data_IF_792811331053
#
_entry.id   IF_792811331053
#
_cell.length_a   1.000
_cell.length_b   1.000
_cell.length_c   1.000
_cell.angle_alpha   90.00
_cell.angle_beta   90.00
_cell.angle_gamma   90.00
#
_symmetry.space_group_name_H-M   'P 1'
#
loop_
_entity.id
_entity.type
_entity.pdbx_description
1 polymer ?
#
# COMPACT_ATOMS: atom_id res chain seq x y z
N UNK A 1 6.74 -14.81 31.46
CA UNK A 1 7.63 -13.62 31.97
C UNK A 1 8.40 -13.21 30.61
N UNK A 2 7.78 -12.01 29.96
CA UNK A 2 8.41 -11.76 28.62
C UNK A 2 9.46 -10.70 28.86
N UNK A 3 10.79 -11.18 28.29
CA UNK A 3 11.90 -10.49 28.38
C UNK A 3 11.83 -8.83 28.45
N UNK A 4 11.89 -8.10 29.53
CA UNK A 4 12.88 -6.75 29.79
C UNK A 4 13.52 -6.52 28.99
N UNK A 5 13.76 -6.74 27.57
CA UNK A 5 14.64 -5.81 26.96
C UNK A 5 14.61 -4.33 26.45
N UNK A 6 14.72 -3.84 27.02
CA UNK A 6 14.70 -2.00 26.96
C UNK A 6 16.52 -1.59 28.04
N UNK A 7 17.67 -1.65 27.46
CA UNK A 7 18.87 -1.26 27.77
C UNK A 7 18.24 0.23 28.74
N UNK A 8 19.37 0.80 29.55
CA UNK A 8 19.04 1.75 29.80
C UNK A 8 18.88 3.24 29.09
N UNK A 9 19.41 3.62 27.96
CA UNK A 9 19.50 4.55 27.26
C UNK A 9 18.34 4.29 26.35
N UNK A 10 17.94 3.51 25.69
CA UNK A 10 16.66 3.25 25.24
C UNK A 10 15.35 3.78 26.08
N UNK A 11 15.30 3.32 27.93
CA UNK A 11 14.64 4.09 28.89
C UNK A 11 14.33 5.40 28.44
N UNK A 12 15.81 5.47 28.80
CA UNK A 12 16.14 7.44 29.01
C UNK A 12 15.29 8.09 27.78
N UNK A 13 15.41 7.65 26.83
CA UNK A 13 15.12 8.32 25.53
C UNK A 13 13.15 7.90 25.62
N UNK A 14 13.39 7.13 25.84
CA UNK A 14 11.89 6.32 25.94
C UNK A 14 10.68 7.70 26.75
N UNK A 15 11.47 7.47 28.24
CA UNK A 15 11.05 8.77 29.03
C UNK A 15 11.29 10.19 28.75
N UNK A 16 11.86 10.49 28.08
CA UNK A 16 12.03 12.19 27.27
C UNK A 16 11.25 12.43 26.11
N UNK A 17 10.84 11.61 25.05
CA UNK A 17 9.85 11.51 24.45
C UNK A 17 8.89 11.65 25.09
N UNK A 18 8.14 10.56 26.08
CA UNK A 18 6.94 10.18 26.54
C UNK A 18 6.77 12.00 27.80
N UNK A 19 7.43 12.20 28.16
CA UNK A 19 7.57 13.68 28.61
C UNK A 19 7.16 14.88 28.13
N UNK A 20 8.71 14.92 26.94
CA UNK A 20 7.66 15.91 25.39
C UNK A 20 6.68 16.00 24.92
N UNK A 21 6.09 14.50 25.03
CA UNK A 21 4.91 14.67 24.36
C UNK A 21 3.69 15.58 25.60
N UNK A 22 4.06 15.21 26.83
CA UNK A 22 3.00 16.60 27.64
C UNK A 22 1.84 15.66 27.41
N UNK A 23 1.22 14.29 27.57
CA UNK A 23 -0.27 13.43 27.39
C UNK A 23 -0.83 14.47 26.58
N UNK A 24 -0.50 14.50 25.21
CA UNK A 24 -0.60 15.42 23.69
C UNK A 24 -0.94 16.60 23.30
N UNK A 25 -0.01 17.24 24.58
CA UNK A 25 0.51 19.04 24.34
C UNK A 25 1.09 19.28 23.79
N UNK A 26 2.11 18.98 23.51
CA UNK A 26 3.63 18.69 23.10
C UNK A 26 3.86 18.50 21.14
N UNK A 27 4.84 18.50 21.11
CA UNK A 27 5.30 18.66 19.31
C UNK A 27 4.56 17.21 19.18
N UNK A 28 4.62 16.47 17.81
CA UNK A 28 3.12 15.79 17.42
C UNK A 28 4.42 14.55 16.87
N UNK A 29 5.56 14.98 17.07
CA UNK A 29 6.81 13.48 16.64
C UNK A 29 6.58 13.11 18.04
N UNK A 30 7.09 13.72 19.03
CA UNK A 30 7.14 13.41 21.09
C UNK A 30 5.39 12.15 20.88
N UNK A 31 4.45 12.89 20.42
CA UNK A 31 3.09 11.98 21.14
C UNK A 31 3.13 10.93 20.12
N UNK A 32 3.53 10.97 18.87
CA UNK A 32 3.50 9.86 18.08
C UNK A 32 4.68 8.68 18.75
N UNK A 33 5.88 9.15 18.87
CA UNK A 33 6.62 8.34 19.77
C UNK A 33 5.74 7.28 20.52
N UNK A 34 5.60 8.21 21.28
CA UNK A 34 5.09 7.98 22.69
C UNK A 34 3.55 7.33 22.35
N UNK A 35 2.96 7.09 21.23
CA UNK A 35 1.52 6.43 20.88
C UNK A 35 2.17 4.87 20.27
N UNK A 36 3.59 4.93 19.83
CA UNK A 36 3.88 3.66 19.42
C UNK A 36 4.45 2.47 20.21
N UNK A 37 5.20 2.99 21.16
CA UNK A 37 6.16 2.92 22.20
C UNK A 37 4.88 2.34 23.59
N UNK A 38 3.74 2.67 23.51
CA UNK A 38 2.51 2.46 24.48
C UNK A 38 1.77 1.26 23.50
N UNK A 39 1.64 1.57 22.36
CA UNK A 39 1.27 0.21 20.84
C UNK A 39 1.82 -0.93 21.40
N UNK A 40 3.20 -0.75 21.54
CA UNK A 40 4.21 -2.06 21.16
C UNK A 40 4.41 -2.34 22.62
N UNK A 41 4.54 -2.09 23.37
CA UNK A 41 5.39 -2.13 24.67
C UNK A 41 4.14 -2.18 25.87
N UNK A 42 3.30 -1.54 26.18
CA UNK A 42 2.35 -1.06 27.62
C UNK A 42 0.67 -2.09 27.12
N UNK A 43 0.22 -1.38 25.34
CA UNK A 43 -0.52 -2.37 25.03
C UNK A 43 -2.13 -1.63 25.66
N UNK A 44 -2.04 -0.56 26.10
CA UNK A 44 -3.01 0.34 26.40
C UNK A 44 -3.08 1.30 25.07
N UNK A 45 -4.00 0.91 24.67
CA UNK A 45 -4.62 1.21 23.48
C UNK A 45 -5.73 2.65 23.44
N UNK A 46 -6.25 2.28 24.60
CA UNK A 46 -6.89 3.55 24.69
C UNK A 46 -6.39 4.89 24.64
N UNK A 47 -5.01 4.95 25.07
CA UNK A 47 -4.44 6.39 25.33
C UNK A 47 -3.49 6.47 23.93
N UNK A 48 -3.24 5.17 23.01
CA UNK A 48 -3.09 5.07 21.77
C UNK A 48 -3.39 6.00 20.95
N UNK A 49 -4.82 5.17 21.14
CA UNK A 49 -5.75 6.02 19.84
C UNK A 49 -6.10 7.58 20.11
N UNK A 50 -6.28 7.87 21.69
CA UNK A 50 -6.24 9.38 21.74
C UNK A 50 -5.32 10.46 20.99
N UNK A 51 -3.64 9.76 21.15
CA UNK A 51 -2.59 10.06 20.89
C UNK A 51 -2.64 10.52 19.20
N UNK A 52 -3.16 9.29 18.55
CA UNK A 52 -3.15 9.30 16.68
C UNK A 52 -3.85 9.60 16.65
N UNK A 53 -5.49 10.31 17.04
CA UNK A 53 -6.32 11.36 17.04
C UNK A 53 -5.67 12.30 17.16
N UNK A 54 -5.23 12.94 18.32
CA UNK A 54 -4.21 14.53 18.58
C UNK A 54 -3.68 14.83 17.70
N UNK A 55 -2.54 13.49 17.17
CA UNK A 55 -1.91 14.47 16.29
C UNK A 55 -1.98 13.88 14.78
N UNK A 56 -2.99 13.20 14.51
CA UNK A 56 -3.74 13.36 12.95
C UNK A 56 -4.70 14.57 12.56
N UNK A 57 -4.66 15.38 14.16
CA UNK A 57 -6.21 16.60 13.90
C UNK A 57 -6.07 17.58 14.94
N UNK A 58 -4.64 18.40 14.73
CA UNK A 58 -4.20 19.37 15.42
C UNK A 58 -4.87 20.53 15.24
N UNK A 59 -5.40 21.52 15.77
CA UNK A 59 -5.95 22.80 15.55
C UNK A 59 -4.94 23.42 14.56
N UNK A 60 -5.60 24.23 13.81
CA UNK A 60 -4.73 25.00 13.10
C UNK A 60 -3.60 26.05 13.38
N UNK A 61 -3.79 26.50 15.01
CA UNK A 61 -2.92 27.43 15.86
C UNK A 61 -1.79 26.33 15.89
N UNK A 62 -1.44 24.84 15.89
CA UNK A 62 -0.49 24.14 16.28
C UNK A 62 0.93 24.42 15.54
N UNK A 63 1.90 24.89 16.18
CA UNK A 63 3.03 25.46 15.42
C UNK A 63 4.17 24.29 15.36
N UNK A 64 3.61 22.95 16.04
CA UNK A 64 4.49 21.97 15.84
C UNK A 64 5.39 21.32 14.79
N UNK A 65 6.32 21.21 14.66
CA UNK A 65 7.53 21.37 13.42
C UNK A 65 6.87 19.93 12.74
N UNK A 66 7.09 19.52 11.46
CA UNK A 66 6.89 18.14 10.85
C UNK A 66 5.04 17.78 10.76
N UNK A 67 4.61 19.17 11.21
CA UNK A 67 3.14 19.17 10.87
C UNK A 67 3.15 20.14 8.87
N UNK A 68 1.57 19.27 8.05
CA UNK A 68 1.10 19.09 7.20
C UNK A 68 -0.01 20.27 7.63
N UNK A 69 -0.70 21.27 6.99
CA UNK A 69 -1.92 21.95 6.70
C UNK A 69 -2.78 21.09 5.67
N UNK A 70 -3.69 20.59 6.33
CA UNK A 70 -4.35 20.12 5.63
C UNK A 70 -5.71 21.03 4.89
N UNK A 71 -6.32 20.67 3.73
CA UNK A 71 -7.59 21.05 3.27
C UNK A 71 -8.11 21.75 4.11
N UNK A 72 -9.09 21.83 5.16
CA UNK A 72 -9.77 21.70 6.45
C UNK A 72 -8.70 22.84 7.36
N UNK A 73 -7.67 23.09 7.10
CA UNK A 73 -7.23 24.69 8.02
C UNK A 73 -6.72 23.49 9.05
N UNK A 74 -6.82 22.43 9.35
CA UNK A 74 -5.97 22.25 10.87
C UNK A 74 -4.64 21.62 10.22
N UNK A 75 -3.61 20.81 11.51
CA UNK A 75 -2.71 20.52 11.36
C UNK A 75 -2.61 18.74 11.59
N UNK A 76 -1.83 17.95 10.39
CA UNK A 76 -1.66 16.82 10.45
C UNK A 76 -0.15 15.88 10.87
N UNK A 77 -0.30 15.26 11.48
CA UNK A 77 1.01 14.22 11.46
C UNK A 77 0.65 13.40 10.97
N UNK A 78 0.86 13.07 8.91
CA UNK A 78 0.43 11.78 8.52
C UNK A 78 0.93 10.50 8.54
N UNK A 79 2.13 10.11 9.51
CA UNK A 79 1.92 8.55 10.19
C UNK A 79 0.59 8.53 11.09
N UNK A 80 0.52 9.34 12.07
CA UNK A 80 -0.88 8.99 12.80
C UNK A 80 -1.79 8.50 12.55
N UNK A 81 -2.11 9.60 11.23
CA UNK A 81 -3.24 9.51 10.41
C UNK A 81 -3.38 7.72 9.79
N UNK A 82 -2.42 7.54 9.06
CA UNK A 82 -1.87 6.15 8.86
C UNK A 82 -1.89 5.09 10.22
N UNK A 83 -1.52 5.35 11.56
CA UNK A 83 -1.92 4.40 12.21
C UNK A 83 -2.86 4.17 12.65
N UNK A 84 -3.67 5.56 12.96
CA UNK A 84 -4.93 5.21 13.15
C UNK A 84 -5.79 4.71 12.25
N UNK A 85 -5.86 4.89 10.72
CA UNK A 85 -6.69 4.21 9.97
C UNK A 85 -6.58 2.41 9.79
N UNK A 86 -5.27 2.39 10.23
CA UNK A 86 -5.15 0.60 10.42
C UNK A 86 -5.83 0.35 11.62
N UNK A 87 -5.84 1.22 12.72
CA UNK A 87 -6.43 0.44 13.84
C UNK A 87 -8.30 0.80 13.46
N UNK A 88 -8.63 1.54 12.93
CA UNK A 88 -10.04 1.53 12.23
C UNK A 88 -10.32 0.39 11.46
N UNK A 89 -9.79 0.07 10.38
CA UNK A 89 -9.88 -0.86 9.79
C UNK A 89 -9.74 -2.27 10.29
N UNK A 90 -8.73 -2.64 11.17
CA UNK A 90 -9.24 -4.12 12.06
C UNK A 90 -9.95 -4.14 13.29
N UNK A 91 -10.45 -2.98 13.66
CA UNK A 91 -10.84 -3.17 15.42
C UNK A 91 -10.09 -3.32 16.62
N UNK A 92 -8.89 -2.81 16.05
CA UNK A 92 -7.61 -2.91 17.06
C UNK A 92 -7.54 -2.24 18.10
N UNK A 93 -7.13 -2.59 19.75
CA UNK A 93 -7.31 -1.72 20.13
C UNK A 93 -8.83 -1.30 21.08
N UNK A 94 -10.04 -2.20 20.51
CA UNK A 94 -11.62 -2.01 20.56
C UNK A 94 -11.92 -0.35 19.64
N UNK A 95 -10.58 0.06 19.51
CA UNK A 95 -11.44 0.75 18.16
C UNK A 95 -12.79 0.63 17.54
N UNK A 96 -13.93 1.64 17.56
CA UNK A 96 -15.19 1.54 16.48
C UNK A 96 -14.34 1.08 14.73
N UNK A 97 -14.53 -0.51 14.41
CA UNK A 97 -14.46 -0.35 12.93
C UNK A 97 -15.08 0.16 12.26
N UNK A 98 -14.37 0.35 11.03
CA UNK A 98 -15.52 1.17 10.21
C UNK A 98 -14.07 0.87 8.72
N UNK A 99 -14.38 1.00 7.97
CA UNK A 99 -13.98 0.39 6.60
C UNK A 99 -13.66 1.78 6.10
N UNK A 100 -14.85 2.53 6.32
CA UNK A 100 -15.04 4.08 5.85
C UNK A 100 -14.24 5.37 6.70
N UNK A 101 -14.18 4.96 7.80
CA UNK A 101 -13.16 5.77 8.71
C UNK A 101 -11.80 5.56 8.58
N UNK A 102 -11.30 4.66 8.05
CA UNK A 102 -9.94 3.85 7.68
C UNK A 102 -9.56 4.48 6.18
N UNK A 103 -10.74 3.83 5.18
CA UNK A 103 -9.95 5.10 4.31
C UNK A 103 -10.48 6.16 4.01
N UNK A 104 -11.41 7.05 4.81
CA UNK A 104 -10.87 8.43 5.01
C UNK A 104 -9.89 8.98 5.46
N UNK A 105 -9.24 7.93 6.38
CA UNK A 105 -7.60 8.85 7.59
C UNK A 105 -6.75 7.94 6.32
N UNK A 106 -6.59 7.42 5.78
CA UNK A 106 -5.62 6.87 4.63
C UNK A 106 -5.88 8.51 3.69
N UNK A 107 -6.83 8.46 3.13
CA UNK A 107 -6.97 9.90 2.35
C UNK A 107 -6.59 10.88 2.59
N UNK A 108 -6.77 11.61 3.84
CA UNK A 108 -6.02 12.06 5.01
C UNK A 108 -4.56 12.61 4.64
N UNK A 109 -4.34 11.09 5.04
CA UNK A 109 -2.50 10.98 4.96
C UNK A 109 -1.49 10.95 3.75
N UNK A 110 -2.28 10.71 3.14
CA UNK A 110 -2.27 10.84 1.26
C UNK A 110 -2.03 11.59 0.87
N UNK A 111 -3.33 12.83 1.12
CA UNK A 111 -3.04 14.00 0.76
C UNK A 111 -1.87 15.04 1.32
N UNK A 112 -1.18 14.67 2.40
CA UNK A 112 0.34 15.13 2.58
C UNK A 112 1.24 14.22 2.56
N UNK A 113 1.33 13.78 1.26
CA UNK A 113 2.59 12.66 0.59
C UNK A 113 2.56 11.83 1.73
N UNK A 114 1.72 10.76 2.51
CA UNK A 114 2.33 9.58 3.25
C UNK A 114 1.89 8.53 2.39
N UNK A 115 3.03 7.96 1.41
CA UNK A 115 3.05 6.96 0.14
C UNK A 115 2.32 5.95 0.79
N UNK A 116 2.84 5.60 2.18
CA UNK A 116 2.01 3.70 2.51
C UNK A 116 0.62 4.02 3.02
N UNK A 117 0.48 5.24 3.01
CA UNK A 117 -0.93 5.59 3.06
C UNK A 117 -2.11 5.72 1.86
N UNK A 118 -1.18 6.07 0.39
CA UNK A 118 -1.81 6.55 -0.48
C UNK A 118 -1.62 4.85 -1.45
N UNK A 119 -0.68 4.43 -0.66
CA UNK A 119 -0.72 2.86 -1.26
C UNK A 119 -1.95 2.19 -1.30
N UNK A 120 -2.25 2.21 0.40
CA UNK A 120 -3.34 1.58 1.49
C UNK A 120 -4.62 1.91 0.83
N UNK A 121 -4.86 3.26 0.14
CA UNK A 121 -6.10 3.82 -0.05
C UNK A 121 -6.05 3.38 -1.75
N UNK A 122 -5.24 3.06 -2.58
CA UNK A 122 -4.79 2.72 -3.85
C UNK A 122 -5.24 1.04 -3.60
N UNK A 123 -5.10 0.26 -3.00
CA UNK A 123 -5.23 -0.96 -2.37
C UNK A 123 -6.67 -1.05 -2.22
N UNK A 124 -7.86 0.11 -1.38
CA UNK A 124 -8.82 -0.32 -1.39
C UNK A 124 -10.19 -0.02 -2.39
N UNK A 125 -9.47 1.13 -2.91
CA UNK A 125 -10.27 1.53 -4.31
C UNK A 125 -10.01 0.55 -5.60
N UNK A 126 -8.78 -0.60 -5.68
CA UNK A 126 -8.72 -1.35 -6.55
C UNK A 126 -9.14 -2.39 -6.46
N UNK A 127 -10.09 -3.22 -4.60
CA UNK A 127 -10.09 -4.40 -4.23
C UNK A 127 -11.85 -4.63 -5.05
N UNK A 128 -12.20 -6.16 -4.99
CA UNK A 128 -13.28 -6.36 -5.51
C UNK A 128 -14.88 -5.28 -5.17
N UNK A 129 -15.34 -4.59 -5.56
CA UNK A 129 -16.46 -3.99 -5.48
C UNK A 129 -17.63 -4.52 -4.36
N UNK A 130 -17.84 -3.73 -3.23
CA UNK A 130 -18.01 -3.95 -2.21
C UNK A 130 -17.30 -5.00 -1.24
N UNK A 131 -15.81 -5.08 -1.26
CA UNK A 131 -15.25 -5.61 0.04
C UNK A 131 -14.81 -4.74 1.31
N UNK A 132 -15.16 -3.68 0.86
CA UNK A 132 -14.71 -2.31 2.02
C UNK A 132 -16.52 -1.72 2.37
N UNK A 133 -17.61 -2.91 2.07
CA UNK A 133 -18.71 -2.15 1.85
C UNK A 133 -18.88 -0.67 1.19
N UNK A 134 -20.45 -0.57 0.87
CA UNK A 134 -20.74 0.85 -0.09
C UNK A 134 -20.36 1.57 -0.19
N UNK A 135 -19.84 2.81 1.38
CA UNK A 135 -18.99 3.54 1.75
C UNK A 135 -18.05 3.53 1.02
N UNK A 136 -16.72 2.69 0.19
CA UNK A 136 -15.48 2.80 0.32
C UNK A 136 -16.19 2.80 -0.99
N UNK A 137 -15.46 3.75 -2.43
CA UNK A 137 -15.66 3.37 -3.88
C UNK A 137 -14.52 2.76 -4.04
N UNK A 138 -14.82 2.03 -5.14
CA UNK A 138 -14.16 1.07 -6.08
C UNK A 138 -14.07 2.33 -7.12
N UNK A 139 -12.22 2.33 -7.71
CA UNK A 139 -12.51 3.35 -8.22
C UNK A 139 -10.45 2.86 -8.56
N UNK A 140 -10.44 2.08 -9.80
CA UNK A 140 -9.57 1.44 -10.37
C UNK A 140 -8.24 2.38 -10.60
N UNK A 141 -9.09 3.70 -11.43
CA UNK A 141 -7.96 4.56 -11.85
C UNK A 141 -7.11 5.72 -11.26
N UNK A 142 -8.08 6.05 -10.16
CA UNK A 142 -7.84 6.49 -9.03
C UNK A 142 -6.79 5.59 -8.30
N UNK A 143 -6.83 4.67 -7.90
CA UNK A 143 -5.75 3.64 -7.44
C UNK A 143 -4.71 4.04 -8.11
N UNK A 144 -4.65 3.74 -9.23
CA UNK A 144 -3.47 3.66 -10.22
C UNK A 144 -2.82 4.81 -10.32
N UNK A 145 -3.56 6.11 -10.03
CA UNK A 145 -2.90 7.08 -9.90
C UNK A 145 -2.41 7.49 -8.83
N UNK A 146 -2.65 6.28 -7.65
CA UNK A 146 -1.99 6.62 -6.05
C UNK A 146 -0.88 5.78 -5.96
N UNK A 147 -1.00 4.79 -6.99
CA UNK A 147 0.03 3.75 -6.71
C UNK A 147 1.13 4.52 -7.62
N UNK A 148 1.04 5.01 -8.70
CA UNK A 148 2.30 5.86 -9.31
C UNK A 148 2.74 6.86 -8.63
N UNK A 149 2.11 7.89 -7.86
CA UNK A 149 1.95 8.94 -7.05
C UNK A 149 2.56 8.25 -5.45
N UNK A 150 2.85 7.13 -5.19
CA UNK A 150 3.21 6.64 -3.68
C UNK A 150 4.60 6.19 -4.54
N UNK A 151 4.78 5.92 -5.99
CA UNK A 151 6.12 5.25 -6.31
C UNK A 151 6.32 6.48 -6.71
N UNK A 152 6.55 7.48 -6.94
CA UNK A 152 7.61 8.78 -7.13
C UNK A 152 8.72 8.77 -6.40
N UNK A 153 10.31 9.38 -6.52
CA UNK A 153 10.81 10.17 -5.71
C UNK A 153 11.26 9.05 -4.80
N UNK A 154 11.51 7.85 -4.88
CA UNK A 154 11.98 6.71 -4.13
C UNK A 154 11.25 6.43 -2.65
N UNK A 155 9.83 6.39 -3.14
CA UNK A 155 9.26 6.29 -1.47
C UNK A 155 8.35 5.09 -1.28
N UNK A 156 8.07 4.41 -2.33
CA UNK A 156 7.25 3.08 -1.93
C UNK A 156 7.63 2.18 -3.57
N UNK A 157 8.35 1.26 -3.26
CA UNK A 157 8.66 0.86 -4.39
C UNK A 157 7.90 -0.57 -4.41
N UNK A 158 6.67 -0.71 -3.67
CA UNK A 158 5.80 -2.03 -3.50
C UNK A 158 4.23 -1.31 -4.31
N UNK A 159 4.37 0.11 -4.44
CA UNK A 159 3.55 0.96 -5.19
C UNK A 159 3.81 0.93 -6.65
N UNK A 160 5.34 0.80 -6.88
CA UNK A 160 5.55 0.34 -8.21
C UNK A 160 5.71 -0.73 -9.09
N UNK A 161 5.61 -1.66 -7.93
CA UNK A 161 5.18 -2.73 -8.19
C UNK A 161 3.79 -3.55 -8.63
N UNK A 162 3.43 -2.84 -7.70
CA UNK A 162 1.68 -3.17 -7.35
C UNK A 162 0.94 -1.63 -9.30
N UNK A 163 1.35 -0.92 -9.38
CA UNK A 163 0.72 0.25 -10.48
C UNK A 163 1.32 -1.05 -11.46
N UNK A 164 2.42 -1.43 -11.77
CA UNK A 164 2.87 -2.34 -12.99
C UNK A 164 2.01 -3.38 -13.48
N UNK A 165 1.68 -4.17 -12.04
CA UNK A 165 0.83 -5.33 -11.67
C UNK A 165 -0.62 -4.76 -12.57
N UNK A 166 -1.34 -3.80 -12.08
CA UNK A 166 -2.36 -3.41 -12.46
C UNK A 166 -2.13 -2.94 -13.62
N UNK A 167 -0.78 -2.41 -14.43
CA UNK A 167 -0.94 -2.12 -15.55
C UNK A 167 -0.67 -3.56 -16.96
N UNK A 168 0.11 -4.22 -16.63
CA UNK A 168 0.32 -5.60 -16.94
C UNK A 168 -1.41 -6.48 -17.04
N UNK A 169 -1.86 -6.31 -16.04
CA UNK A 169 -3.25 -7.02 -16.14
C UNK A 169 -4.03 -6.67 -16.73
N UNK A 170 -4.16 -4.96 -17.02
CA UNK A 170 -5.10 -4.87 -17.57
C UNK A 170 -5.31 -5.40 -19.03
N UNK A 171 -6.84 -5.73 -19.16
CA UNK A 171 -7.43 -6.50 -20.28
C UNK A 171 -7.24 -7.66 -19.73
N UNK A 172 -7.36 -8.38 -18.51
CA UNK A 172 -8.15 -9.72 -18.73
C UNK A 172 -9.22 -9.53 -17.66
N UNK A 173 -9.95 -8.72 -17.97
CA UNK A 173 -11.44 -8.72 -17.78
C UNK A 173 -12.01 -7.71 -19.10
N UNK A 174 -12.34 -8.32 -19.50
CA UNK A 174 -13.79 -7.97 -20.72
C UNK A 174 -14.47 -6.73 -19.93
N UNK A 175 -14.41 -5.28 -19.78
CA UNK A 175 -15.60 -4.46 -19.15
C UNK A 175 -16.76 -5.58 -18.87
N UNK A 176 -16.89 -6.31 -20.30
CA UNK A 176 -18.48 -6.59 -20.62
C UNK A 176 -18.81 -7.95 -19.57
N UNK A 177 -17.98 -8.15 -18.52
CA UNK A 177 -17.71 -10.02 -17.87
C UNK A 177 -17.65 -9.48 -16.30
N UNK A 178 -19.16 -10.21 -16.08
CA UNK A 178 -18.54 -10.46 -14.46
C UNK A 178 -18.43 -12.23 -13.96
N UNK A 179 -17.25 -12.59 -13.56
CA UNK A 179 -17.06 -13.91 -13.09
C UNK A 179 -16.82 -14.98 -14.34
N UNK A 180 -16.07 -14.14 -15.47
CA UNK A 180 -15.74 -15.07 -16.77
C UNK A 180 -14.45 -15.71 -16.76
N UNK A 181 -14.34 -17.15 -17.14
CA UNK A 181 -12.70 -17.56 -17.38
C UNK A 181 -11.77 -16.51 -17.77
N UNK A 182 -10.39 -16.96 -17.81
CA UNK A 182 -9.39 -16.46 -18.24
C UNK A 182 -9.50 -15.88 -19.86
N UNK A 183 -9.93 -16.66 -20.59
CA UNK A 183 -9.72 -16.75 -22.01
C UNK A 183 -11.08 -16.26 -22.71
N UNK A 184 -12.46 -15.78 -21.71
CA UNK A 184 -13.25 -15.12 -21.82
C UNK A 184 -13.18 -13.88 -21.59
N UNK A 185 -12.87 -13.39 -20.80
CA UNK A 185 -11.75 -12.34 -19.96
C UNK A 185 -11.23 -11.71 -20.70
N UNK A 186 -9.88 -12.49 -21.47
CA UNK A 186 -9.23 -11.78 -22.76
C UNK A 186 -10.00 -11.95 -24.30
N UNK A 187 -11.14 -12.18 -24.58
CA UNK A 187 -11.70 -12.43 -25.66
C UNK A 187 -10.70 -12.93 -26.60
N UNK A 188 -10.44 -13.90 -26.39
CA UNK A 188 -9.86 -15.13 -26.70
C UNK A 188 -10.60 -16.11 -27.30
N UNK A 189 -11.66 -16.24 -26.29
CA UNK A 189 -13.05 -17.19 -26.15
C UNK A 189 -14.38 -16.61 -25.78
N UNK A 190 -15.10 -16.80 -26.44
CA UNK A 190 -16.44 -15.98 -26.70
C UNK A 190 -17.08 -16.87 -24.72
N UNK A 191 -18.12 -15.50 -24.39
CA UNK A 191 -18.80 -15.62 -23.24
C UNK A 191 -19.85 -17.11 -23.44
N UNK A 192 -19.10 -18.24 -22.67
CA UNK A 192 -20.31 -19.76 -23.31
C UNK A 192 -21.34 -18.98 -22.31
N UNK A 193 -22.68 -19.39 -22.60
CA UNK A 193 -24.07 -19.48 -21.99
C UNK A 193 -24.22 -20.95 -21.35
N UNK A 194 -24.33 -21.33 -20.58
CA UNK A 194 -24.33 -22.56 -19.51
C UNK A 194 -25.32 -22.83 -19.00
N UNK A 195 -26.54 -23.52 -19.04
CA UNK A 195 -27.64 -23.99 -18.73
C UNK A 195 -27.88 -24.10 -17.10
N UNK A 196 -28.84 -23.18 -16.84
CA UNK A 196 -28.67 -22.99 -14.66
C UNK A 196 -27.95 -22.06 -14.53
N UNK A 197 -26.72 -21.62 -15.12
CA UNK A 197 -26.01 -20.43 -14.92
C UNK A 197 -26.35 -18.96 -14.81
N UNK A 198 -26.01 -18.31 -13.94
CA UNK A 198 -26.14 -16.68 -13.92
C UNK A 198 -25.88 -15.91 -15.19
N UNK A 199 -26.12 -15.21 -15.76
CA UNK A 199 -25.89 -14.46 -16.24
C UNK A 199 -24.46 -13.63 -16.25
N UNK A 200 -23.04 -14.09 -16.90
CA UNK A 200 -21.85 -13.42 -16.46
C UNK A 200 -21.54 -12.33 -17.54
N UNK A 201 -22.50 -11.63 -18.24
CA UNK A 201 -22.26 -10.18 -19.12
C UNK A 201 -22.29 -9.32 -17.83
N UNK A 202 -21.77 -8.29 -17.67
CA UNK A 202 -21.97 -6.90 -16.74
C UNK A 202 -22.96 -6.53 -17.05
N UNK A 203 -23.68 -5.97 -15.94
CA UNK A 203 -24.92 -5.65 -15.97
C UNK A 203 -24.86 -4.26 -16.47
N UNK A 204 -25.73 -3.57 -17.70
CA UNK A 204 -25.90 -2.38 -18.02
C UNK A 204 -25.66 -1.13 -16.80
N UNK A 205 -26.26 -1.30 -15.70
CA UNK A 205 -26.13 -0.58 -14.62
C UNK A 205 -24.54 -0.45 -14.24
N UNK A 206 -23.68 -1.34 -14.25
CA UNK A 206 -21.95 -1.53 -14.26
C UNK A 206 -21.53 0.11 -14.38
N UNK A 207 -21.07 0.84 -13.78
CA UNK A 207 -20.00 2.05 -13.83
C UNK A 207 -18.55 1.53 -13.47
N UNK A 208 -18.10 0.67 -13.67
CA UNK A 208 -17.10 -0.25 -13.24
C UNK A 208 -16.24 0.33 -14.41
N UNK A 209 -14.53 1.44 -14.38
CA UNK A 209 -14.02 1.29 -16.00
C UNK A 209 -12.92 0.41 -15.23
N UNK A 210 -12.29 -0.16 -16.54
CA UNK A 210 -11.44 -0.61 -17.03
C UNK A 210 -9.55 -0.10 -16.88
N UNK A 211 -8.64 -0.19 -16.03
CA UNK A 211 -7.71 0.07 -17.01
C UNK A 211 -7.28 -0.91 -18.04
N UNK A 212 -7.01 -0.05 -19.07
CA UNK A 212 -5.95 -0.32 -19.94
C UNK A 212 -4.77 -0.77 -19.48
N UNK A 213 -4.72 -2.07 -20.44
CA UNK A 213 -3.52 -3.02 -21.00
C UNK A 213 -2.00 -1.74 -21.40
N UNK A 214 -1.11 -1.83 -20.56
CA UNK A 214 0.19 -0.82 -20.70
C UNK A 214 1.58 -1.35 -20.70
N UNK A 215 2.04 -2.26 -21.46
CA UNK A 215 3.67 -2.66 -21.01
C UNK A 215 4.70 -1.98 -20.44
N UNK A 216 4.53 -1.36 -21.89
CA UNK A 216 5.72 0.07 -21.69
C UNK A 216 5.64 0.78 -20.47
N UNK A 217 4.11 1.50 -20.18
CA UNK A 217 3.83 2.24 -18.89
C UNK A 217 4.68 1.13 -17.99
N UNK A 218 4.28 -0.54 -17.74
CA UNK A 218 4.46 -1.16 -16.52
C UNK A 218 6.12 -1.13 -16.49
N UNK A 219 6.83 -1.60 -17.63
CA UNK A 219 8.01 -1.51 -17.82
C UNK A 219 8.81 -0.52 -16.77
N UNK A 220 8.54 0.51 -16.89
CA UNK A 220 8.49 2.07 -16.60
C UNK A 220 9.00 1.83 -15.48
N UNK A 221 7.67 1.15 -14.74
CA UNK A 221 7.42 1.05 -13.19
C UNK A 221 8.60 0.43 -12.68
N UNK A 222 8.24 -0.82 -12.93
CA UNK A 222 9.03 -2.13 -12.95
C UNK A 222 10.68 -1.73 -13.01
N UNK A 223 11.07 -1.07 -13.81
CA UNK A 223 12.67 -0.21 -13.61
C UNK A 223 12.88 0.62 -12.56
N UNK A 224 11.79 1.36 -12.57
CA UNK A 224 12.16 2.74 -11.31
C UNK A 224 12.18 1.25 -9.79
N UNK A 225 11.35 0.32 -9.67
CA UNK A 225 11.34 -0.33 -8.36
C UNK A 225 12.24 -1.03 -8.15
N UNK A 226 12.92 -1.56 -9.42
CA UNK A 226 14.28 -2.42 -9.66
C UNK A 226 15.40 -2.04 -9.14
N UNK A 227 15.23 -0.73 -9.63
CA UNK A 227 16.78 0.65 -9.58
C UNK A 227 16.94 0.85 -7.48
N UNK A 228 15.81 0.23 -7.31
CA UNK A 228 15.68 0.68 -5.81
C UNK A 228 15.57 -0.48 -5.17
N UNK A 229 16.12 -1.44 -5.40
CA UNK A 229 16.38 -2.78 -4.92
C UNK A 229 15.26 -3.55 -4.27
N UNK A 230 14.14 -3.56 -5.32
CA UNK A 230 13.01 -4.36 -5.43
C UNK A 230 13.08 -5.69 -5.68
N UNK A 231 13.58 -6.92 -5.55
CA UNK A 231 14.05 -7.67 -6.41
C UNK A 231 13.21 -8.73 -7.28
N UNK A 232 11.85 -8.69 -6.84
CA UNK A 232 10.16 -9.20 -7.95
C UNK A 232 10.00 -8.92 -8.80
N UNK A 233 10.56 -7.29 -8.81
CA UNK A 233 10.25 -6.29 -10.04
C UNK A 233 11.27 -6.33 -11.24
N UNK A 234 12.96 -6.39 -10.38
CA UNK A 234 13.65 -7.02 -11.38
C UNK A 234 13.47 -8.44 -12.01
N UNK A 235 12.73 -9.40 -11.47
CA UNK A 235 12.63 -10.83 -12.01
C UNK A 235 11.52 -10.31 -13.22
N UNK A 236 10.57 -9.59 -12.90
CA UNK A 236 9.15 -9.37 -14.01
C UNK A 236 10.11 -8.56 -14.82
N UNK A 237 11.07 -7.84 -14.71
CA UNK A 237 11.40 -7.36 -16.04
C UNK A 237 12.44 -8.52 -16.31
N UNK A 238 13.11 -9.41 -16.32
CA UNK A 238 13.71 -10.48 -17.19
C UNK A 238 13.05 -11.45 -17.44
N UNK A 239 11.78 -11.70 -16.99
CA UNK A 239 10.34 -12.45 -17.49
C UNK A 239 10.08 -11.61 -18.96
N UNK A 240 9.75 -10.06 -18.61
CA UNK A 240 9.11 -9.05 -19.79
C UNK A 240 10.21 -9.69 -20.95
N UNK A 241 11.48 -9.31 -20.66
CA UNK A 241 12.26 -9.32 -22.40
C UNK A 241 13.14 -10.49 -22.39
N UNK A 242 13.04 -11.72 -21.53
CA UNK A 242 13.10 -13.11 -21.83
C UNK A 242 11.65 -13.59 -23.01
N UNK A 243 10.61 -12.96 -22.98
CA UNK A 243 8.88 -13.71 -23.64
C UNK A 243 8.55 -12.48 -24.38
N UNK A 244 9.17 -11.25 -24.13
CA UNK A 244 8.57 -9.88 -25.24
C UNK A 244 6.85 -9.68 -24.21
N UNK A 245 6.50 -8.71 -25.23
CA UNK A 245 5.52 -7.89 -24.53
C UNK A 245 5.22 -7.06 -25.91
N UNK A 246 3.49 -7.07 -25.79
CA UNK A 246 3.26 -5.53 -26.50
C UNK A 246 3.97 -4.79 -26.38
N UNK A 247 4.68 -4.06 -27.27
CA UNK A 247 5.49 -2.37 -27.44
C UNK A 247 7.06 -2.96 -26.59
N UNK A 248 7.10 -4.40 -25.87
CA UNK A 248 8.37 -4.36 -25.31
C UNK A 248 9.00 -5.58 -25.82
N UNK A 249 9.69 -5.44 -27.28
CA UNK A 249 10.44 -6.48 -27.48
C UNK A 249 11.14 -7.62 -26.70
N UNK A 250 11.18 -8.79 -27.30
CA UNK A 250 12.65 -9.56 -26.26
C UNK A 250 14.07 -8.74 -26.24
N UNK A 251 14.64 -9.04 -25.45
CA UNK A 251 16.10 -8.22 -25.48
C UNK A 251 16.96 -9.46 -24.44
N UNK A 252 17.76 -10.54 -24.80
CA UNK A 252 18.50 -11.17 -24.09
C UNK A 252 19.45 -10.52 -23.56
N UNK A 253 20.12 -9.54 -23.91
CA UNK A 253 21.13 -8.18 -22.70
C UNK A 253 20.14 -7.85 -21.45
N UNK A 254 19.52 -7.35 -21.70
CA UNK A 254 18.23 -6.91 -20.91
C UNK A 254 17.95 -7.66 -20.09
N UNK A 255 17.43 -9.17 -20.25
CA UNK A 255 17.31 -10.46 -19.69
C UNK A 255 18.45 -10.77 -18.86
N UNK A 256 19.56 -10.74 -19.46
CA UNK A 256 20.64 -11.18 -18.44
C UNK A 256 20.82 -10.60 -17.49
N UNK A 257 20.83 -9.22 -18.24
CA UNK A 257 21.22 -7.82 -16.57
C UNK A 257 20.39 -8.40 -15.83
N UNK A 258 19.19 -8.01 -15.97
CA UNK A 258 18.02 -8.38 -14.87
C UNK A 258 18.07 -9.37 -13.81
N UNK A 259 18.63 -10.51 -14.90
CA UNK A 259 18.31 -11.77 -14.03
C UNK A 259 19.15 -11.64 -12.90
N UNK A 260 20.44 -11.19 -13.63
CA UNK A 260 21.99 -10.63 -12.46
C UNK A 260 22.06 -10.34 -11.56
N UNK A 261 21.06 -9.37 -11.74
CA UNK A 261 20.48 -8.01 -10.42
C UNK A 261 19.37 -8.69 -9.97
N UNK A 262 18.63 -9.97 -10.31
CA UNK A 262 17.33 -10.29 -9.26
C UNK A 262 18.28 -10.83 -8.34
N UNK A 263 19.55 -11.90 -8.86
CA UNK A 263 20.57 -13.16 -7.99
C UNK A 263 20.96 -11.96 -6.96
N UNK A 264 21.68 -11.14 -7.14
CA UNK A 264 22.17 -9.86 -6.43
C UNK A 264 21.59 -9.18 -5.52
N UNK A 265 20.29 -8.60 -5.48
CA UNK A 265 19.48 -8.39 -4.84
C UNK A 265 18.88 -9.40 -3.68
N UNK A 266 18.55 -10.41 -4.02
CA UNK A 266 17.99 -11.43 -3.48
C UNK A 266 19.54 -12.24 -2.40
N UNK A 267 20.77 -12.34 -3.13
CA UNK A 267 22.05 -12.55 -2.39
C UNK A 267 21.66 -11.32 -1.05
N UNK A 268 22.03 -9.84 -1.19
CA UNK A 268 21.75 -8.70 -0.67
C UNK A 268 20.56 -8.86 0.74
N UNK A 269 19.34 -8.59 0.46
CA UNK A 269 18.51 -8.61 1.18
C UNK A 269 17.53 -10.09 1.68
N UNK A 270 17.84 -11.44 1.21
CA UNK A 270 17.15 -12.77 1.20
C UNK A 270 17.73 -13.08 1.98
N UNK A 271 19.16 -12.76 3.20
CA UNK A 271 19.87 -13.53 3.88
C UNK A 271 18.79 -12.71 5.53
N UNK A 272 18.14 -11.57 5.33
CA UNK A 272 17.07 -11.38 6.14
C UNK A 272 15.77 -11.18 6.55
N UNK A 273 15.39 -12.37 5.72
CA UNK A 273 14.04 -13.24 6.28
C UNK A 273 14.17 -14.27 6.62
N UNK A 274 13.61 -14.88 7.20
CA UNK A 274 12.73 -16.09 8.31
C UNK A 274 13.52 -17.53 7.81
N UNK A 275 14.32 -17.74 8.64
CA UNK A 275 15.05 -19.40 8.24
C UNK A 275 13.93 -20.43 7.91
N UNK A 276 14.58 -20.74 6.26
CA UNK A 276 14.72 -22.07 5.82
C UNK A 276 16.00 -22.53 5.63
N UNK A 277 16.26 -23.03 6.54
CA UNK A 277 17.61 -23.75 6.18
C UNK A 277 17.85 -24.60 4.90
N UNK A 278 19.10 -24.82 4.32
CA UNK A 278 19.38 -25.03 3.19
C UNK A 278 19.21 -26.84 3.32
N UNK A 279 18.02 -27.42 2.51
CA UNK A 279 17.89 -28.61 1.71
C UNK A 279 19.53 -28.91 0.95
N UNK A 280 20.57 -29.42 1.31
CA UNK A 280 21.71 -30.08 0.61
C UNK A 280 21.13 -31.06 0.27
N UNK A 281 21.34 -31.18 -1.04
CA UNK A 281 21.02 -32.50 -1.59
C UNK A 281 22.62 -33.08 -2.07
#
# INVERSE_FOLDING_TARGET
MMPTFIDDESKAEVDAYTKECNDGAGPVVACFSTAEYISLMQRDYDKVIQLYENTCFRPASDKSPNTVTMPDGTKSYPPACFNLARFRLTGKGRTKFSQKDGYDLFDRACVANHHGACHMQARMLSSSPGSFGDEVPYDPVKALDLFEHACRDGADNASCFTAATVLLRGEFVKPEADNVSPGEAKGTEDIQIREGEVDRRRNVKDKRVAIKRDPPRAESMLELACNRGHPSSCFNLAVMYNVGDDGVPKNSEKYAAYQKKTEEQIETFGGFGFGGGPTSG
#
